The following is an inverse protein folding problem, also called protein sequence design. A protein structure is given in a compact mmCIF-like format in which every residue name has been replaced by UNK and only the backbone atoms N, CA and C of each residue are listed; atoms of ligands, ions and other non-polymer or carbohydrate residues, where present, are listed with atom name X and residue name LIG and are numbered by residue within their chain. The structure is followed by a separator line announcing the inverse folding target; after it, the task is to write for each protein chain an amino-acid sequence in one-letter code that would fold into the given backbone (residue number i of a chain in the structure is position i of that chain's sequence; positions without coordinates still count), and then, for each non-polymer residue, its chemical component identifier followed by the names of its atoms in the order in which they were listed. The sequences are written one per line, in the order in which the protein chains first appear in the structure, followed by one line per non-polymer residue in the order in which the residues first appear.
data_IF_155868152664
#
_entry.id   IF_155868152664
#
_cell.length_a   1.000
_cell.length_b   1.000
_cell.length_c   1.000
_cell.angle_alpha   90.00
_cell.angle_beta   90.00
_cell.angle_gamma   90.00
#
_symmetry.space_group_name_H-M   'P 1'
#
loop_
_entity.id
_entity.type
_entity.pdbx_description
1 polymer ?
#
# COMPACT_ATOMS: atom_id res chain seq x y z
N UNK A 1 -17.14 28.75 27.63
CA UNK A 1 -15.66 28.72 26.35
C UNK A 1 -16.46 27.63 25.75
N UNK A 2 -16.94 28.12 24.33
CA UNK A 2 -17.31 27.79 23.45
C UNK A 2 -16.35 26.51 23.08
N UNK A 3 -17.11 25.09 22.57
CA UNK A 3 -16.02 23.95 22.41
C UNK A 3 -16.31 24.21 20.25
N UNK A 4 -14.87 24.87 20.44
CA UNK A 4 -14.69 24.72 18.42
C UNK A 4 -14.87 23.44 18.18
N UNK A 5 -15.93 22.73 17.89
CA UNK A 5 -16.20 21.52 17.29
C UNK A 5 -15.67 21.77 15.84
N UNK A 6 -14.27 22.14 14.87
CA UNK A 6 -14.03 22.11 13.59
C UNK A 6 -15.35 20.97 13.46
N UNK A 7 -16.42 21.40 12.36
CA UNK A 7 -16.87 20.06 11.27
C UNK A 7 -16.20 19.07 11.22
N UNK A 8 -16.65 17.96 11.16
CA UNK A 8 -15.57 16.57 10.42
C UNK A 8 -15.42 16.83 9.11
N UNK A 9 -14.40 16.24 9.07
CA UNK A 9 -14.14 16.19 7.31
C UNK A 9 -15.00 15.08 6.88
N UNK A 10 -15.40 15.44 5.64
CA UNK A 10 -16.03 14.39 4.22
C UNK A 10 -15.46 14.36 2.91
N UNK A 11 -14.83 13.93 2.79
CA UNK A 11 -14.40 13.73 1.49
C UNK A 11 -15.56 13.00 0.63
N UNK A 12 -14.97 13.19 -0.88
CA UNK A 12 -16.12 12.62 -2.00
C UNK A 12 -15.60 11.38 -2.54
N UNK A 13 -14.20 11.88 -2.86
CA UNK A 13 -13.44 10.80 -3.68
C UNK A 13 -12.20 9.96 -3.00
N UNK A 14 -12.03 9.00 -2.87
CA UNK A 14 -10.90 8.95 -1.84
C UNK A 14 -10.27 7.70 -3.02
N UNK A 15 -8.56 7.96 -3.14
CA UNK A 15 -8.09 6.91 -3.63
C UNK A 15 -7.19 6.31 -2.20
N UNK A 16 -7.33 5.04 -2.18
CA UNK A 16 -6.77 4.17 -1.56
C UNK A 16 -5.54 3.10 -2.30
N UNK A 17 -4.24 3.50 -2.24
CA UNK A 17 -3.53 2.95 -3.02
C UNK A 17 -2.93 1.47 -2.14
N UNK A 18 -2.33 0.53 -2.03
CA UNK A 18 -2.02 -0.59 -1.58
C UNK A 18 -3.47 -1.21 -0.83
N UNK A 19 -4.85 -1.32 -1.63
CA UNK A 19 -5.73 -1.47 -0.93
C UNK A 19 -6.33 -3.12 -0.95
N UNK A 20 -5.72 -3.96 -1.68
CA UNK A 20 -5.66 -5.08 -1.69
C UNK A 20 -4.72 -5.91 -0.84
N UNK A 21 -3.87 -5.07 -0.11
CA UNK A 21 -3.13 -5.37 1.07
C UNK A 21 -3.90 -5.94 1.89
N UNK A 22 -3.36 -6.17 3.45
CA UNK A 22 -4.05 -6.49 4.52
C UNK A 22 -4.44 -5.71 4.96
N UNK A 23 -3.67 -4.43 6.29
CA UNK A 23 -4.44 -3.24 6.83
C UNK A 23 -5.37 -2.38 5.87
N UNK A 24 -4.94 -1.92 4.44
CA UNK A 24 -5.82 -1.36 3.65
C UNK A 24 -7.41 -2.16 3.03
N UNK A 25 -7.16 -3.00 3.47
CA UNK A 25 -8.63 -4.09 2.66
C UNK A 25 -9.68 -3.74 3.84
N UNK A 26 -9.09 -3.89 4.63
CA UNK A 26 -10.01 -3.89 5.99
C UNK A 26 -10.82 -2.32 6.01
N UNK A 27 -9.72 -1.30 5.69
CA UNK A 27 -10.02 0.28 5.68
C UNK A 27 -11.02 0.51 4.92
N UNK A 28 -11.06 0.06 3.36
CA UNK A 28 -11.63 -0.02 1.90
C UNK A 28 -13.31 -0.42 2.40
N UNK A 29 -13.14 -1.84 2.71
CA UNK A 29 -14.18 -2.56 3.25
C UNK A 29 -15.17 -1.85 4.31
N UNK A 30 -14.58 -1.00 5.06
CA UNK A 30 -15.11 0.02 6.23
C UNK A 30 -15.71 0.87 5.46
N UNK A 31 -15.23 1.82 4.85
CA UNK A 31 -15.43 2.87 4.58
C UNK A 31 -16.40 2.43 3.31
N UNK A 32 -16.34 1.68 2.15
CA UNK A 32 -17.52 1.19 1.49
C UNK A 32 -18.67 0.82 1.96
N UNK A 33 -18.74 0.33 3.23
CA UNK A 33 -20.01 -0.31 3.67
C UNK A 33 -20.77 0.42 4.80
N UNK A 34 -20.10 1.70 5.20
CA UNK A 34 -20.62 2.75 6.27
C UNK A 34 -20.73 4.30 5.50
N UNK A 35 -20.09 4.10 4.65
CA UNK A 35 -19.66 5.53 3.92
C UNK A 35 -20.61 5.67 2.66
N UNK A 36 -22.05 5.44 1.90
CA UNK A 36 -22.30 5.19 0.80
C UNK A 36 -22.12 5.90 -0.24
N UNK A 37 -22.14 7.34 0.67
CA UNK A 37 -21.50 8.85 0.02
C UNK A 37 -20.31 8.70 -0.67
N UNK A 38 -19.18 8.18 0.43
CA UNK A 38 -17.99 8.09 -0.17
C UNK A 38 -18.00 7.37 -1.62
N UNK A 39 -17.35 7.73 -2.57
CA UNK A 39 -16.49 6.73 -3.74
C UNK A 39 -15.22 6.65 -3.65
N UNK A 40 -15.23 5.27 -3.52
CA UNK A 40 -13.79 4.67 -3.59
C UNK A 40 -12.72 3.94 -4.49
N UNK A 41 -11.94 4.56 -5.03
CA UNK A 41 -11.03 4.19 -5.82
C UNK A 41 -9.93 3.32 -5.31
N UNK A 42 -9.68 2.18 -5.47
CA UNK A 42 -8.64 0.91 -4.25
C UNK A 42 -7.64 0.70 -5.94
N UNK A 43 -6.52 1.14 -5.33
CA UNK A 43 -5.42 1.10 -6.26
C UNK A 43 -4.56 0.28 -5.59
N UNK A 44 -4.11 -0.90 -6.52
CA UNK A 44 -3.06 -1.74 -6.44
C UNK A 44 -2.27 -2.49 -7.19
N UNK A 45 -0.89 -2.91 -7.32
CA UNK A 45 -0.46 -3.52 -8.45
C UNK A 45 -0.60 -5.26 -7.84
N UNK A 46 -0.80 -5.91 -7.03
CA UNK A 46 -0.95 -7.24 -6.84
C UNK A 46 -0.33 -7.57 -6.48
N UNK A 47 0.68 -7.25 -5.30
CA UNK A 47 1.88 -7.97 -5.26
C UNK A 47 1.44 -9.05 -4.66
N UNK A 48 2.53 -10.21 -3.98
CA UNK A 48 2.70 -11.42 -3.78
C UNK A 48 1.87 -11.31 -2.14
N UNK A 49 2.23 -10.41 -1.51
CA UNK A 49 1.19 -10.25 -0.46
C UNK A 49 -0.32 -9.59 -0.41
N UNK A 50 -0.56 -9.09 -1.70
CA UNK A 50 -1.96 -8.61 -1.41
C UNK A 50 -3.10 -9.53 -2.36
N UNK A 51 -4.35 -9.72 -2.47
CA UNK A 51 -5.37 -10.38 -3.07
C UNK A 51 -6.70 -10.06 -3.01
N UNK A 52 -7.00 -9.55 -4.23
CA UNK A 52 -8.31 -9.12 -4.63
C UNK A 52 -9.72 -9.54 -3.94
N UNK A 53 -9.38 -11.23 -3.35
CA UNK A 53 -10.13 -11.70 -2.50
C UNK A 53 -10.42 -10.59 -1.12
N UNK A 54 -9.51 -10.11 -0.66
CA UNK A 54 -9.56 -9.31 0.05
C UNK A 54 -10.45 -7.97 0.12
N UNK A 55 -10.82 -7.53 -1.37
CA UNK A 55 -11.98 -6.57 -1.40
C UNK A 55 -13.68 -6.94 -2.00
N UNK A 56 -13.95 -8.65 -1.74
CA UNK A 56 -14.56 -8.96 -2.14
C UNK A 56 -16.30 -8.93 -1.83
N UNK A 57 -15.87 -8.10 0.22
CA UNK A 57 -17.09 -7.31 0.32
C UNK A 57 -17.47 -6.09 0.06
N UNK A 58 -16.71 -5.49 -0.98
CA UNK A 58 -16.62 -4.15 -1.68
C UNK A 58 -16.75 -4.40 -3.25
N UNK A 59 -16.63 -5.65 -3.70
CA UNK A 59 -16.75 -5.36 -5.08
C UNK A 59 -17.91 -5.13 -6.15
N UNK A 60 -19.05 -5.44 -5.29
CA UNK A 60 -20.64 -5.15 -5.85
C UNK A 60 -20.99 -3.92 -5.22
N UNK A 61 -20.25 -3.28 -4.52
CA UNK A 61 -20.52 -1.73 -4.44
C UNK A 61 -20.24 -0.51 -5.31
N UNK A 62 -21.93 -0.04 -5.35
CA UNK A 62 -22.01 1.07 -6.57
C UNK A 62 -21.10 2.42 -6.20
N UNK A 63 -20.06 2.57 -5.32
CA UNK A 63 -19.38 3.89 -4.39
C UNK A 63 -18.07 2.77 -4.65
N UNK A 64 -17.67 1.63 -5.25
CA UNK A 64 -16.38 0.78 -4.97
C UNK A 64 -15.69 0.72 -6.84
N UNK A 65 -14.61 1.20 -6.89
CA UNK A 65 -14.10 0.90 -8.39
C UNK A 65 -12.62 0.45 -7.56
N UNK A 66 -12.01 -0.29 -8.54
CA UNK A 66 -10.62 -1.29 -8.32
C UNK A 66 -9.88 -1.03 -9.55
N UNK A 67 -8.61 -0.31 -9.50
CA UNK A 67 -7.71 -0.05 -10.28
C UNK A 67 -6.58 -1.18 -10.07
N UNK A 68 -5.73 -2.07 -11.09
CA UNK A 68 -4.64 -2.41 -11.18
C UNK A 68 -3.92 -1.48 -11.63
N UNK A 69 -2.81 -1.48 -10.52
CA UNK A 69 -1.62 -0.50 -11.25
C UNK A 69 -0.54 -0.31 -10.17
N UNK A 70 0.45 0.26 -10.50
CA UNK A 70 1.82 0.67 -9.46
C UNK A 70 1.91 2.41 -9.44
N UNK A 71 1.89 2.64 -7.83
CA UNK A 71 1.98 4.00 -7.80
C UNK A 71 3.41 4.57 -8.26
N UNK A 72 4.42 3.83 -8.78
CA UNK A 72 5.39 4.23 -9.23
C UNK A 72 5.09 4.77 -10.67
N UNK A 73 4.38 4.33 -11.34
CA UNK A 73 4.00 4.80 -13.07
C UNK A 73 3.12 6.42 -12.46
N UNK A 74 3.75 7.65 -12.85
CA UNK A 74 3.52 8.66 -12.57
C UNK A 74 2.16 9.09 -13.72
N UNK A 75 2.48 8.53 -14.50
CA UNK A 75 1.11 8.70 -15.93
C UNK A 75 -0.22 8.38 -15.25
N UNK A 76 -0.08 7.37 -14.63
CA UNK A 76 -1.23 6.29 -14.19
C UNK A 76 -1.99 6.66 -13.19
N UNK A 77 -0.70 7.21 -11.72
CA UNK A 77 -1.60 7.88 -10.72
C UNK A 77 -2.17 9.29 -11.48
N UNK A 78 -1.05 10.43 -12.05
CA UNK A 78 -1.87 12.09 -12.49
C UNK A 78 -3.17 11.44 -13.14
N UNK A 79 -3.43 10.25 -14.27
CA UNK A 79 -4.78 10.03 -14.86
C UNK A 79 -5.67 9.79 -13.91
N UNK A 80 -5.44 8.79 -12.61
CA UNK A 80 -6.43 8.70 -12.29
C UNK A 80 -7.16 9.98 -11.16
N UNK A 81 -6.10 10.31 -10.68
CA UNK A 81 -6.29 11.89 -10.27
C UNK A 81 -7.20 12.85 -10.67
N UNK A 82 -6.93 12.87 -11.83
CA UNK A 82 -7.58 14.00 -12.58
C UNK A 82 -9.19 13.01 -13.00
N UNK A 83 -9.18 12.07 -13.53
CA UNK A 83 -9.92 11.75 -14.17
C UNK A 83 -11.88 11.05 -13.09
N UNK A 84 -10.71 10.40 -12.38
CA UNK A 84 -11.41 10.52 -11.09
C UNK A 84 -12.07 11.61 -10.16
N UNK A 85 -11.78 12.41 -10.52
CA UNK A 85 -11.48 13.83 -9.49
C UNK A 85 -11.39 13.36 -8.23
N UNK A 86 -10.27 12.89 -7.61
CA UNK A 86 -10.10 12.25 -6.29
C UNK A 86 -9.72 13.91 -5.83
N UNK A 87 -10.26 13.85 -4.28
CA UNK A 87 -9.89 14.95 -3.22
C UNK A 87 -9.34 14.41 -2.53
N UNK A 88 -9.33 13.01 -1.79
CA UNK A 88 -8.40 12.72 -0.53
C UNK A 88 -7.74 10.89 -1.58
N UNK A 89 -6.38 11.38 -0.20
CA UNK A 89 -5.72 10.18 -0.71
C UNK A 89 -5.07 9.06 0.47
N UNK A 90 -5.65 8.32 0.69
CA UNK A 90 -5.20 7.17 1.68
C UNK A 90 -4.04 6.36 1.38
N UNK A 91 -2.24 6.52 1.52
CA UNK A 91 -1.68 5.97 0.68
C UNK A 91 -0.91 4.67 2.17
N UNK A 92 -1.40 3.51 1.60
CA UNK A 92 -1.12 2.04 2.30
C UNK A 92 -0.24 1.63 1.40
N UNK A 93 0.35 1.60 0.70
CA UNK A 93 0.64 0.54 -0.69
C UNK A 93 2.81 1.32 -0.33
N UNK A 94 3.17 -0.20 -0.09
CA UNK A 94 4.61 0.09 0.45
C UNK A 94 5.32 -1.79 0.67
N UNK A 95 6.19 -2.06 -0.01
CA UNK A 95 7.42 -2.68 1.00
C UNK A 95 7.35 -3.14 2.13
N UNK A 96 7.19 -4.27 2.54
CA UNK A 96 7.36 -4.34 4.36
C UNK A 96 7.83 -5.54 4.82
N UNK A 97 8.34 -6.17 4.43
CA UNK A 97 8.54 -7.54 5.05
C UNK A 97 10.55 -7.55 5.28
N UNK A 98 10.60 -6.85 6.33
CA UNK A 98 11.81 -6.76 7.23
C UNK A 98 12.91 -7.50 6.76
N UNK A 99 12.69 -9.04 6.70
CA UNK A 99 13.97 -9.78 6.25
C UNK A 99 14.28 -9.35 5.13
N UNK A 100 13.49 -9.47 3.61
CA UNK A 100 13.36 -9.08 2.39
C UNK A 100 14.27 -7.65 2.31
N UNK A 101 13.77 -7.15 2.90
CA UNK A 101 14.53 -5.64 2.84
C UNK A 101 15.98 -5.49 3.17
N UNK A 102 16.78 -6.72 3.63
CA UNK A 102 18.00 -6.76 3.70
C UNK A 102 18.54 -7.51 2.43
N UNK A 103 17.79 -8.37 1.74
CA UNK A 103 18.19 -9.20 0.34
C UNK A 103 18.09 -8.21 -0.86
N UNK A 104 16.87 -7.29 -0.78
CA UNK A 104 16.84 -6.58 -1.75
C UNK A 104 16.17 -4.95 -1.29
N UNK A 105 17.14 -4.32 -0.77
CA UNK A 105 17.00 -3.03 -0.42
C UNK A 105 16.28 -1.92 -1.43
N UNK A 106 16.93 -1.61 -2.89
CA UNK A 106 16.57 -1.46 -3.73
C UNK A 106 14.91 -0.93 -3.86
N UNK A 107 14.51 -2.67 -3.71
CA UNK A 107 13.29 -2.50 -4.35
C UNK A 107 12.03 -1.95 -3.11
N UNK A 108 12.68 -1.60 -1.89
CA UNK A 108 11.92 -1.19 -0.60
C UNK A 108 12.14 0.93 -1.20
N UNK A 109 13.35 1.24 -1.45
CA UNK A 109 13.32 2.50 -1.64
C UNK A 109 12.83 2.98 -3.41
N UNK A 110 12.67 2.13 -4.23
CA UNK A 110 11.64 2.32 -5.40
C UNK A 110 10.00 2.43 -4.85
N UNK A 111 9.52 1.61 -4.36
CA UNK A 111 8.29 1.31 -3.63
C UNK A 111 7.94 2.73 -2.78
N UNK A 112 8.83 2.39 -1.64
CA UNK A 112 8.08 3.28 -0.31
C UNK A 112 8.89 4.62 -0.93
N UNK A 113 9.69 4.64 -1.10
CA UNK A 113 10.33 6.37 -1.34
C UNK A 113 10.04 7.01 -2.53
N UNK A 114 10.11 6.29 -3.76
CA UNK A 114 10.10 6.79 -5.05
C UNK A 114 8.20 7.19 -5.44
N UNK A 115 7.60 5.88 -4.91
CA UNK A 115 6.63 5.83 -5.07
C UNK A 115 5.60 6.85 -4.47
N UNK A 116 5.86 7.15 -3.12
CA UNK A 116 5.45 8.11 -2.22
C UNK A 116 5.79 9.61 -2.90
N UNK A 117 7.30 9.58 -3.87
CA UNK A 117 7.19 10.73 -4.46
C UNK A 117 6.32 11.57 -5.71
N UNK A 118 6.08 10.23 -6.14
CA UNK A 118 4.99 10.17 -7.36
C UNK A 118 3.83 10.77 -7.00
N UNK A 119 3.22 9.89 -5.86
CA UNK A 119 2.09 10.78 -5.69
C UNK A 119 2.37 12.11 -4.76
N UNK A 120 3.28 12.36 -4.18
CA UNK A 120 3.29 13.88 -3.67
C UNK A 120 3.50 14.57 -4.63
N UNK A 121 4.22 14.52 -6.14
CA UNK A 121 4.47 15.47 -7.09
C UNK A 121 2.67 15.27 -7.99
N UNK A 122 2.20 14.19 -7.99
CA UNK A 122 0.87 14.62 -8.56
C UNK A 122 -0.19 15.44 -7.58
N UNK A 123 -0.35 15.12 -6.07
CA UNK A 123 -1.03 16.09 -5.70
C UNK A 123 -0.83 17.58 -5.59
N UNK A 124 0.70 17.42 -5.63
CA UNK A 124 1.13 19.37 -5.94
C UNK A 124 0.66 19.88 -7.40
N UNK A 125 0.67 18.99 -8.21
CA UNK A 125 -0.16 19.64 -9.97
C UNK A 125 -1.42 19.68 -9.64
N UNK A 126 -2.29 18.94 -8.80
CA UNK A 126 -3.38 19.38 -8.64
C UNK A 126 -3.65 20.38 -7.61
N UNK A 127 -3.20 20.59 -6.82
CA UNK A 127 -3.47 21.35 -5.62
C UNK A 127 -4.58 22.49 -6.21
N UNK A 128 -5.72 23.38 -5.41
CA UNK A 128 -5.84 22.50 -4.00
C UNK A 128 -7.12 21.54 -4.24
N UNK A 129 -7.02 20.90 -5.75
CA UNK A 129 -8.17 19.78 -4.99
C UNK A 129 -8.02 18.79 -4.56
N UNK A 130 -6.61 18.27 -4.09
CA UNK A 130 -6.44 17.59 -2.87
C UNK A 130 -6.69 18.57 -1.86
N UNK A 131 -7.50 17.91 -1.04
CA UNK A 131 -8.12 18.45 0.64
C UNK A 131 -7.53 17.77 1.75
N UNK A 132 -6.92 16.40 1.26
CA UNK A 132 -6.43 15.32 2.52
C UNK A 132 -5.42 14.25 1.78
N UNK A 133 -4.11 14.29 2.05
CA UNK A 133 -3.25 13.05 1.96
C UNK A 133 -3.15 12.19 3.16
N UNK A 134 -3.45 11.37 3.43
CA UNK A 134 -2.97 10.53 4.82
C UNK A 134 -1.95 9.43 4.57
N UNK A 135 -0.74 9.61 4.95
CA UNK A 135 0.35 8.89 4.57
C UNK A 135 0.35 7.64 5.75
N UNK A 136 0.42 6.39 5.17
CA UNK A 136 0.20 5.24 6.13
C UNK A 136 2.11 4.85 6.64
N UNK A 137 2.34 4.95 7.59
CA UNK A 137 4.00 4.53 8.43
C UNK A 137 4.11 3.42 9.38
N UNK A 138 4.87 3.84 10.18
CA UNK A 138 5.29 2.21 10.79
C UNK A 138 5.71 2.81 12.61
N UNK A 139 6.15 2.23 13.73
CA UNK A 139 6.38 2.50 14.74
C UNK A 139 8.33 2.54 14.71
N UNK A 140 8.51 1.24 13.60
CA UNK A 140 9.59 0.83 13.73
C UNK A 140 10.23 2.35 13.13
N UNK A 141 9.96 3.59 12.40
CA UNK A 141 10.27 4.64 11.90
C UNK A 141 11.25 5.27 13.13
N UNK A 142 10.66 4.83 14.92
CA UNK A 142 11.15 5.55 16.13
C UNK A 142 12.34 4.98 16.23
N UNK A 143 12.62 3.50 16.09
CA UNK A 143 13.64 3.09 16.43
C UNK A 143 13.19 1.87 17.72
N UNK A 144 14.29 1.07 18.58
CA UNK A 144 14.39 0.66 19.53
C UNK A 144 13.66 1.31 20.49
N UNK A 145 13.02 1.07 21.37
CA UNK A 145 12.70 1.36 22.78
C UNK A 145 13.22 0.57 23.69
N UNK A 146 13.93 1.24 24.75
CA UNK A 146 14.42 0.69 26.29
C UNK A 146 13.50 0.29 26.79
N UNK A 147 13.76 -0.89 27.50
CA UNK A 147 13.24 -2.38 27.84
C UNK A 147 12.18 -1.99 29.34
N UNK A 148 13.44 -0.84 29.96
CA UNK A 148 12.80 -0.19 31.28
C UNK A 148 12.06 1.17 31.09
N UNK A 149 11.87 1.78 29.85
CA UNK A 149 11.03 2.85 29.77
C UNK A 149 9.81 2.73 29.76
N UNK A 150 9.11 3.20 30.92
CA UNK A 150 7.43 3.07 30.96
C UNK A 150 7.21 4.58 29.58
N UNK A 151 7.44 5.39 29.17
CA UNK A 151 7.60 6.20 28.36
C UNK A 151 7.23 5.85 26.98
N UNK A 152 6.28 6.23 26.29
CA UNK A 152 6.19 5.58 24.72
C UNK A 152 6.70 6.90 23.60
N UNK A 153 6.96 6.45 22.46
CA UNK A 153 7.68 7.47 22.00
C UNK A 153 6.46 8.07 21.18
N UNK A 154 5.94 9.30 21.37
CA UNK A 154 5.58 10.53 21.09
C UNK A 154 5.29 10.69 19.77
N UNK A 155 4.70 11.55 18.94
CA UNK A 155 4.84 11.74 17.33
C UNK A 155 5.84 12.71 17.20
N UNK A 156 6.32 13.50 18.47
CA UNK A 156 7.75 14.57 18.10
C UNK A 156 8.81 13.67 17.89
N UNK A 157 8.97 12.58 19.15
CA UNK A 157 9.97 11.90 18.63
C UNK A 157 11.04 11.67 17.51
N UNK A 158 12.50 11.85 17.66
CA UNK A 158 13.14 11.48 16.44
C UNK A 158 13.00 10.09 15.89
N UNK A 159 13.65 10.33 14.36
CA UNK A 159 13.08 8.99 13.70
C UNK A 159 14.42 8.76 13.67
N UNK A 160 15.09 7.41 14.04
CA UNK A 160 15.82 6.84 14.14
C UNK A 160 15.73 4.85 13.85
N UNK A 161 15.62 4.96 12.91
CA UNK A 161 15.28 3.24 11.92
C UNK A 161 16.39 2.84 11.81
N UNK A 162 15.99 1.55 12.00
CA UNK A 162 17.15 0.77 12.17
C UNK A 162 17.36 -0.57 11.40
N UNK A 163 16.57 -0.30 10.04
CA UNK A 163 16.72 -1.34 8.89
C UNK A 163 16.14 -1.20 7.71
N UNK A 164 16.70 -1.53 6.87
CA UNK A 164 16.27 -0.94 5.64
C UNK A 164 14.71 -0.44 5.29
N UNK A 165 13.85 -1.70 5.47
CA UNK A 165 12.72 -1.13 5.57
C UNK A 165 12.00 0.14 5.98
N UNK A 166 12.61 0.13 7.53
CA UNK A 166 11.90 1.13 8.66
C UNK A 166 12.94 2.67 7.75
N UNK A 167 13.98 2.47 7.67
CA UNK A 167 14.99 3.51 6.97
C UNK A 167 14.20 4.02 5.86
N UNK A 168 13.29 3.71 4.76
CA UNK A 168 12.89 3.43 3.52
C UNK A 168 11.34 4.38 3.88
N UNK A 169 10.58 4.04 4.85
CA UNK A 169 9.53 4.62 5.74
C UNK A 169 9.93 5.83 6.14
N UNK A 170 10.44 6.08 6.88
CA UNK A 170 11.38 7.44 7.14
C UNK A 170 12.05 8.26 6.34
N UNK A 171 11.82 7.78 5.41
CA UNK A 171 12.27 8.64 4.08
C UNK A 171 11.37 9.05 3.12
N UNK A 172 10.49 8.58 3.07
CA UNK A 172 9.38 8.55 2.69
C UNK A 172 8.36 9.98 3.54
N UNK A 173 8.36 9.61 4.91
CA UNK A 173 7.86 10.83 5.74
C UNK A 173 8.52 12.06 5.43
N UNK A 174 9.60 11.98 5.26
CA UNK A 174 10.35 13.12 5.04
C UNK A 174 10.01 14.07 4.04
N UNK A 175 9.52 13.44 2.78
CA UNK A 175 9.14 14.26 1.42
C UNK A 175 7.58 14.36 1.72
N UNK A 176 7.07 13.43 2.51
CA UNK A 176 5.68 14.34 3.29
C UNK A 176 5.96 15.16 4.22
N UNK A 177 6.63 15.49 5.13
CA UNK A 177 7.12 16.38 5.81
C UNK A 177 7.41 17.93 5.04
N UNK A 178 8.74 17.47 3.83
CA UNK A 178 9.11 18.75 3.31
C UNK A 178 7.89 18.97 2.22
N UNK A 179 7.01 18.03 1.45
CA UNK A 179 5.77 18.95 0.84
C UNK A 179 4.84 19.84 1.51
N UNK A 180 4.86 19.25 2.78
CA UNK A 180 3.19 19.91 3.35
C UNK A 180 4.29 21.24 3.74
N UNK A 181 5.08 21.61 3.97
CA UNK A 181 5.73 22.82 4.37
C UNK A 181 6.18 23.74 3.58
N UNK A 182 7.12 22.99 2.17
CA UNK A 182 7.28 23.47 1.07
C UNK A 182 5.90 24.39 -0.22
N UNK A 183 5.15 23.01 -0.19
CA UNK A 183 3.57 23.68 -1.24
C UNK A 183 2.38 23.33 -0.26
N UNK A 184 2.48 23.44 0.82
CA UNK A 184 0.92 23.70 1.66
C UNK A 184 -0.06 22.35 1.71
N UNK A 185 0.64 21.40 0.82
CA UNK A 185 -0.32 20.12 0.98
C UNK A 185 -0.80 19.54 2.46
N UNK A 186 -2.11 19.02 1.66
CA UNK A 186 -2.45 18.74 3.04
C UNK A 186 -2.40 17.77 3.67
N UNK A 187 -1.56 17.16 4.31
CA UNK A 187 -0.99 15.77 4.60
C UNK A 187 -1.12 15.43 6.23
N UNK A 188 -1.51 14.78 6.62
CA UNK A 188 -1.27 13.59 7.92
C UNK A 188 -0.46 12.77 8.06
N UNK A 189 0.33 12.35 8.85
CA UNK A 189 0.87 10.97 9.12
C UNK A 189 0.45 10.47 10.07
N UNK A 190 0.36 8.88 9.40
CA UNK A 190 -0.02 7.86 11.18
C UNK A 190 1.42 6.81 11.13
N UNK A 191 1.45 6.48 12.18
CA UNK A 191 2.53 5.46 12.72
C UNK A 191 1.69 4.22 13.71
N UNK A 192 1.68 2.61 13.00
CA UNK A 192 1.04 2.30 13.48
C UNK A 192 2.24 0.97 14.48
N UNK A 193 1.45 0.36 15.74
CA UNK A 193 2.37 -0.91 15.89
C UNK A 193 2.01 -2.47 15.09
N UNK A 194 2.33 -3.08 15.38
CA UNK A 194 1.89 -4.34 14.48
C UNK A 194 0.24 -4.93 14.56
N UNK A 195 -0.22 -4.76 13.17
CA UNK A 195 -1.36 -5.32 13.13
C UNK A 195 -1.47 -6.46 13.20
N UNK A 196 -2.84 -7.38 13.19
CA UNK A 196 -3.01 -8.70 13.33
C UNK A 196 -4.54 -8.98 12.79
N UNK A 197 -4.96 -10.20 12.41
CA UNK A 197 -6.00 -10.52 11.77
C UNK A 197 -6.40 -10.97 10.54
N UNK A 198 -8.07 -10.96 10.27
CA UNK A 198 -8.26 -11.95 9.01
C UNK A 198 -7.57 -11.23 7.97
N UNK A 199 -7.12 -11.97 6.36
CA UNK A 199 -6.59 -11.35 5.65
C UNK A 199 -4.68 -10.68 5.72
N UNK A 200 -4.61 -11.48 6.94
CA UNK A 200 -2.68 -10.81 6.78
C UNK A 200 -2.32 -12.04 6.02
N UNK A 201 -1.07 -11.83 5.81
CA UNK A 201 0.24 -12.78 4.82
C UNK A 201 0.57 -14.05 5.56
N UNK A 202 0.76 -15.22 5.31
CA UNK A 202 1.07 -15.92 6.04
C UNK A 202 2.55 -16.26 6.50
N UNK A 203 3.20 -15.21 6.11
CA UNK A 203 4.86 -14.86 6.37
C UNK A 203 4.61 -13.94 7.88
N UNK A 204 3.59 -13.51 8.09
CA UNK A 204 3.76 -13.04 9.81
C UNK A 204 3.84 -13.98 11.14
N UNK A 205 3.98 -13.25 11.89
CA UNK A 205 4.17 -13.92 12.46
C UNK A 205 2.84 -14.82 13.13
N UNK A 206 1.80 -14.37 13.42
CA UNK A 206 0.55 -15.01 13.89
C UNK A 206 -0.39 -15.84 12.90
N UNK A 207 -0.38 -15.34 11.94
CA UNK A 207 -0.42 -16.17 10.80
C UNK A 207 -0.06 -17.42 10.47
N UNK A 208 1.27 -16.84 10.54
CA UNK A 208 2.49 -18.27 10.32
C UNK A 208 2.41 -18.99 11.23
N UNK A 209 2.17 -18.84 12.89
CA UNK A 209 1.86 -19.69 14.09
C UNK A 209 0.46 -20.66 13.84
N UNK A 210 -0.35 -19.58 13.27
CA UNK A 210 -2.29 -20.51 13.54
C UNK A 210 -1.61 -21.46 12.22
N UNK A 211 -1.31 -20.85 10.67
CA UNK A 211 -1.04 -22.34 9.97
C UNK A 211 -0.57 -23.36 10.54
N UNK A 212 0.85 -23.51 11.12
CA UNK A 212 1.74 -24.60 11.90
C UNK A 212 1.26 -25.17 13.01
N UNK A 213 0.54 -24.55 13.77
CA UNK A 213 -0.18 -25.08 14.51
C UNK A 213 -1.65 -25.85 14.38
N UNK A 214 -2.31 -25.63 13.56
CA UNK A 214 -2.97 -26.40 12.56
C UNK A 214 -2.76 -27.57 11.28
N UNK A 215 -1.59 -27.60 11.28
CA UNK A 215 -0.73 -28.94 10.69
C UNK A 215 -0.26 -29.28 11.81
N UNK A 216 -0.22 -29.41 13.37
CA UNK A 216 0.69 -29.64 14.15
C UNK A 216 2.09 -29.63 14.30
N UNK A 217 3.01 -28.64 13.45
CA UNK A 217 3.79 -28.68 13.42
C UNK A 217 4.64 -27.15 14.27
N UNK A 218 5.99 -27.86 14.59
CA UNK A 218 6.43 -26.12 15.34
C UNK A 218 6.32 -25.03 15.07
N UNK A 219 6.40 -24.05 16.27
CA UNK A 219 6.28 -22.60 15.86
C UNK A 219 7.94 -22.22 16.12
N UNK A 220 8.43 -21.62 14.82
CA UNK A 220 9.66 -20.83 15.11
C UNK A 220 9.45 -19.83 15.97
N UNK A 221 10.83 -19.58 16.68
CA UNK A 221 10.91 -18.49 17.85
C UNK A 221 12.35 -17.90 17.12
N UNK A 222 12.33 -16.40 16.48
CA UNK A 222 13.75 -16.19 16.37
C UNK A 222 14.26 -16.02 17.70
N UNK A 223 15.80 -16.10 17.86
CA UNK A 223 16.74 -16.25 19.07
C UNK A 223 15.79 -16.51 20.34
N UNK A 224 15.26 -15.57 21.73
CA UNK A 224 15.29 -16.22 22.47
C UNK A 224 13.84 -16.01 22.82
N UNK A 225 12.88 -15.25 21.44
CA UNK A 225 11.88 -15.00 22.06
C UNK A 225 11.53 -14.28 22.56
N UNK A 226 12.36 -12.66 23.24
CA UNK A 226 12.27 -12.11 24.32
C UNK A 226 11.35 -10.60 23.65
N UNK A 227 11.63 -10.53 22.49
CA UNK A 227 11.28 -9.39 22.07
C UNK A 227 10.14 -9.07 21.94
N UNK A 228 9.48 -8.04 22.60
CA UNK A 228 8.12 -7.33 22.83
C UNK A 228 7.57 -6.84 21.92
N UNK A 229 6.59 -6.84 21.57
CA UNK A 229 5.36 -5.75 20.45
C UNK A 229 4.44 -5.73 20.87
N UNK A 230 3.52 -4.12 20.77
CA UNK A 230 2.37 -3.95 20.85
C UNK A 230 1.67 -4.88 19.64
N UNK A 231 0.20 -5.20 20.02
CA UNK A 231 -0.56 -5.38 18.97
C UNK A 231 -2.17 -5.52 19.04
N UNK A 232 -2.21 -4.65 17.63
CA UNK A 232 -3.52 -4.19 17.28
C UNK A 232 -4.84 -5.14 16.42
N UNK A 233 -5.89 -5.09 16.62
CA UNK A 233 -7.04 -6.05 15.67
C UNK A 233 -7.03 -5.14 14.61
N UNK A 234 -7.27 -6.01 13.38
CA UNK A 234 -7.09 -5.02 12.53
C UNK A 234 -8.19 -4.20 12.29
N UNK A 235 -9.52 -4.28 12.97
CA UNK A 235 -11.13 -3.72 12.55
C UNK A 235 -10.79 -1.99 13.52
N UNK A 236 -9.96 -2.51 14.44
CA UNK A 236 -9.86 -1.25 15.70
C UNK A 236 -8.72 -0.38 14.59
N UNK A 237 -7.99 -0.68 13.95
CA UNK A 237 -7.00 -0.11 13.02
C UNK A 237 -7.82 0.79 12.28
N UNK A 238 -8.43 0.02 11.22
CA UNK A 238 -9.65 0.36 10.20
C UNK A 238 -10.04 1.47 11.03
N UNK A 239 -11.15 1.41 12.20
CA UNK A 239 -11.29 2.47 12.88
C UNK A 239 -10.52 3.61 13.33
N UNK A 240 -9.29 3.26 13.34
CA UNK A 240 -8.39 4.37 13.82
C UNK A 240 -8.05 5.27 12.31
N UNK A 241 -7.86 5.03 11.46
CA UNK A 241 -8.08 5.54 9.92
C UNK A 241 -9.07 6.23 9.35
N UNK A 242 -10.38 5.86 10.26
CA UNK A 242 -11.63 6.55 9.48
C UNK A 242 -11.72 7.93 10.80
N UNK A 243 -11.32 7.38 11.93
CA UNK A 243 -11.23 8.43 13.06
C UNK A 243 -10.13 9.63 12.18
N UNK A 244 -8.87 9.34 11.85
CA UNK A 244 -8.26 10.23 11.40
C UNK A 244 -8.23 10.93 10.35
N UNK A 245 -9.80 10.40 9.58
CA UNK A 245 -8.97 11.08 8.02
C UNK A 245 -10.96 11.47 8.28
N UNK A 246 -11.19 11.57 9.10
CA UNK A 246 -12.71 13.03 9.54
C UNK A 246 -12.07 13.91 10.24
N UNK A 247 -11.28 13.38 11.75
CA UNK A 247 -11.11 14.49 12.44
C UNK A 247 -9.29 14.92 12.63
N UNK A 248 -8.71 13.98 11.48
CA UNK A 248 -6.87 14.33 11.72
C UNK A 248 -6.68 15.74 11.44
N UNK A 249 -5.93 16.09 11.51
CA UNK A 249 -5.57 17.49 11.57
C UNK A 249 -4.45 17.85 10.26
N UNK A 250 -4.68 18.78 9.52
CA UNK A 250 -3.39 18.45 8.20
C UNK A 250 -2.08 18.79 9.24
N UNK A 251 -0.96 18.32 8.99
CA UNK A 251 0.46 18.82 9.16
C UNK A 251 0.49 17.94 10.09
N UNK A 252 -0.17 17.36 10.98
CA UNK A 252 -0.47 16.21 12.18
C UNK A 252 0.51 14.86 11.87
N UNK A 253 1.34 14.36 12.67
CA UNK A 253 1.49 12.85 12.89
C UNK A 253 -0.02 12.23 14.08
N UNK A 254 -0.18 10.84 13.69
CA UNK A 254 -0.98 10.17 14.58
C UNK A 254 -0.20 9.41 14.66
N UNK A 255 0.15 8.60 16.24
CA UNK A 255 0.00 7.28 16.10
C UNK A 255 -0.74 6.45 16.55
N UNK A 256 -0.89 5.13 16.51
CA UNK A 256 -1.54 4.24 16.20
C UNK A 256 -1.35 3.00 16.97
N UNK A 257 -1.62 3.03 18.18
CA UNK A 257 -1.24 2.07 19.29
C UNK A 257 -1.83 1.81 19.98
N UNK A 258 -1.08 0.83 21.56
CA UNK A 258 -1.30 0.52 22.67
C UNK A 258 -0.38 0.25 23.40
N UNK A 259 -0.68 0.23 24.88
CA UNK A 259 0.22 -0.02 25.74
C UNK A 259 0.25 -1.42 26.17
N UNK A 260 -0.64 -2.21 25.84
CA UNK A 260 -0.63 -3.41 26.07
C UNK A 260 0.34 -4.37 25.13
N UNK A 261 1.61 -4.76 25.53
CA UNK A 261 2.64 -5.40 25.20
C UNK A 261 2.42 -6.73 25.26
N UNK A 262 3.33 -7.68 24.06
CA UNK A 262 3.07 -9.46 24.28
C UNK A 262 4.83 -9.69 23.63
N UNK A 263 5.11 -10.77 24.52
CA UNK A 263 6.43 -11.19 23.93
C UNK A 263 5.99 -12.07 22.76
N UNK A 264 6.96 -12.37 21.96
CA UNK A 264 6.66 -13.25 21.02
C UNK A 264 6.49 -15.12 21.66
N UNK A 265 6.73 -15.23 22.60
CA UNK A 265 6.62 -16.63 23.39
C UNK A 265 4.99 -16.43 23.70
N UNK A 266 5.01 -15.59 24.14
CA UNK A 266 3.60 -15.63 24.76
C UNK A 266 2.48 -15.20 23.58
N UNK A 267 2.84 -15.17 22.36
CA UNK A 267 1.42 -14.96 20.89
C UNK A 267 1.72 -16.70 21.02
N UNK A 268 2.97 -17.15 20.78
CA UNK A 268 3.38 -18.81 20.55
C UNK A 268 2.49 -20.02 21.49
N UNK A 269 2.15 -19.21 22.58
CA UNK A 269 1.43 -20.06 23.86
C UNK A 269 0.30 -19.96 24.01
N UNK A 270 -0.45 -18.66 23.03
CA UNK A 270 -2.06 -18.17 23.38
C UNK A 270 -1.89 -18.82 22.19
N UNK A 271 -1.45 -19.12 21.31
CA UNK A 271 -2.24 -20.08 19.87
C UNK A 271 -2.31 -21.31 20.19
N UNK A 272 -0.78 -21.92 20.49
CA UNK A 272 -0.87 -23.26 21.20
C UNK A 272 -2.10 -23.59 21.93
N UNK A 273 -2.05 -22.97 23.03
CA UNK A 273 -3.30 -23.30 23.89
C UNK A 273 -4.86 -23.42 22.89
N UNK A 274 -4.94 -22.22 22.44
CA UNK A 274 -6.56 -22.13 21.30
C UNK A 274 -6.51 -23.58 20.97
N UNK A 275 -5.42 -24.04 19.92
CA UNK A 275 -5.40 -25.63 19.53
C UNK A 275 -5.20 -26.91 20.35
N UNK A 276 -5.39 -26.82 21.60
CA UNK A 276 -5.03 -28.04 22.51
C UNK A 276 -3.83 -28.42 22.52
N UNK A 277 -2.19 -27.50 22.03
CA UNK A 277 -0.91 -28.27 21.83
C UNK A 277 -0.29 -27.97 23.44
N UNK A 278 0.50 -28.64 23.70
CA UNK A 278 1.68 -28.71 25.10
C UNK A 278 2.43 -27.65 24.75
N UNK A 279 2.49 -26.44 25.46
CA UNK A 279 3.60 -25.75 24.43
C UNK A 279 5.13 -25.49 24.39
N UNK A 280 5.66 -26.36 25.19
CA UNK A 280 6.71 -27.14 25.47
C UNK A 280 7.16 -28.10 24.17
N UNK A 281 6.47 -28.58 23.78
CA UNK A 281 6.71 -29.59 22.14
C UNK A 281 6.19 -28.96 21.05
N UNK A 282 6.17 -27.44 21.09
CA UNK A 282 5.47 -26.93 19.78
C UNK A 282 6.54 -25.36 19.48
N UNK A 283 7.00 -24.96 20.97
CA UNK A 283 8.09 -24.03 20.00
C UNK A 283 9.52 -24.90 19.74
N UNK A 284 9.73 -24.03 18.48
CA UNK A 284 11.33 -24.51 17.87
C UNK A 284 12.33 -23.13 18.40
N UNK A 285 13.47 -22.98 18.75
CA UNK A 285 13.92 -21.60 18.45
C UNK A 285 15.01 -21.92 17.13
N UNK A 286 15.08 -20.79 16.48
CA UNK A 286 15.74 -20.66 15.53
C UNK A 286 16.79 -19.49 15.56
N UNK A 287 17.73 -19.19 14.59
CA UNK A 287 18.68 -18.29 14.45
C UNK A 287 17.91 -17.30 14.99
N UNK A 288 18.65 -15.77 15.08
CA UNK A 288 17.79 -14.43 15.35
C UNK A 288 17.99 -14.25 13.51
N UNK A 289 17.23 -12.71 14.12
CA UNK A 289 16.86 -11.93 12.52
C UNK A 289 18.23 -10.78 12.86
N UNK A 290 19.67 -9.98 12.28
CA UNK A 290 20.22 -9.24 12.19
C UNK A 290 19.45 -7.96 12.60
N UNK A 291 19.95 -7.31 13.51
CA UNK A 291 19.49 -6.09 14.00
C UNK A 291 18.14 -5.82 14.53
N UNK A 292 17.58 -7.20 15.11
CA UNK A 292 16.48 -6.94 15.41
C UNK A 292 15.95 -6.27 16.61
N UNK A 293 15.02 -5.16 16.63
CA UNK A 293 14.69 -4.26 17.72
C UNK A 293 13.95 -4.94 18.75
N UNK A 294 14.48 -5.19 20.56
CA UNK A 294 13.99 -5.63 20.84
C UNK A 294 12.41 -5.39 21.63
N UNK A 295 12.24 -4.17 21.45
CA UNK A 295 10.95 -3.36 22.06
C UNK A 295 10.61 -2.02 21.32
N UNK A 296 9.28 -1.97 20.83
CA UNK A 296 8.76 -0.55 20.13
C UNK A 296 7.40 -0.22 20.82
N UNK A 297 7.52 0.69 21.62
CA UNK A 297 6.82 1.18 22.53
C UNK A 297 5.95 2.76 21.64
N UNK A 298 4.88 2.59 21.54
CA UNK A 298 4.02 4.30 21.44
C UNK A 298 3.10 4.96 22.49
N UNK A 299 3.40 6.01 22.40
CA UNK A 299 2.00 7.08 22.94
C UNK A 299 1.15 7.29 22.00
N UNK A 300 0.22 6.39 22.45
CA UNK A 300 -1.31 7.18 21.39
C UNK A 300 -2.15 7.96 22.12
N UNK A 301 -1.97 8.53 23.19
CA UNK A 301 -3.28 9.53 23.83
C UNK A 301 -3.39 10.66 22.41
N UNK A 302 -2.66 10.90 21.54
CA UNK A 302 -3.18 12.26 20.81
C UNK A 302 -4.18 11.34 20.11
N UNK A 303 -4.01 10.45 19.51
CA UNK A 303 -5.39 10.03 18.80
C UNK A 303 -6.94 9.32 19.73
N UNK A 304 -6.47 9.19 20.80
CA UNK A 304 -7.64 8.92 21.91
C UNK A 304 -7.86 10.07 22.23
N UNK A 305 -7.70 11.52 22.18
CA UNK A 305 -8.15 12.83 22.44
C UNK A 305 -9.20 13.06 20.86
N UNK A 306 -9.05 11.85 19.50
CA UNK A 306 -9.70 12.78 18.53
C UNK A 306 -11.23 11.55 18.88
N UNK A 307 -10.91 10.90 19.82
CA UNK A 307 -12.25 9.92 20.37
C UNK A 307 -12.20 7.66 19.76
N UNK A 308 -10.92 8.04 19.00
CA UNK A 308 -10.07 6.68 18.97
C UNK A 308 -10.18 5.82 20.31
N UNK A 309 -10.39 4.93 20.38
CA UNK A 309 -10.33 4.10 21.21
C UNK A 309 -9.84 2.49 20.94
N UNK A 310 -9.35 1.14 21.66
CA UNK A 310 -9.32 -0.42 20.90
C UNK A 310 -10.42 -0.43 21.80
N UNK A 311 -11.22 -1.41 21.00
CA UNK A 311 -12.30 -2.25 21.26
C UNK A 311 -12.33 -3.36 21.66
N UNK A 312 -11.72 -4.10 20.55
CA UNK A 312 -11.32 -5.60 20.64
C UNK A 312 -10.12 -5.83 21.87
N UNK A 313 -10.13 -7.00 22.53
CA UNK A 313 -9.24 -7.79 23.27
C UNK A 313 -8.44 -8.51 22.76
N UNK A 314 -7.87 -9.01 23.14
CA UNK A 314 -6.44 -9.68 22.66
C UNK A 314 -6.71 -11.29 22.43
N UNK A 315 -7.78 -11.43 23.24
CA UNK A 315 -8.54 -12.97 23.20
C UNK A 315 -9.52 -12.52 21.99
N UNK A 316 -10.07 -11.96 22.21
CA UNK A 316 -11.11 -11.91 20.78
C UNK A 316 -10.95 -11.88 19.79
N UNK A 317 -9.73 -10.82 19.79
CA UNK A 317 -9.23 -10.39 18.03
C UNK A 317 -8.44 -11.76 17.76
N UNK A 318 -7.64 -12.65 18.69
CA UNK A 318 -6.79 -13.89 18.11
C UNK A 318 -7.75 -14.95 17.82
N UNK A 319 -9.19 -15.19 18.81
CA UNK A 319 -10.38 -16.15 18.18
C UNK A 319 -10.59 -15.78 16.73
N UNK A 320 -10.89 -14.48 16.84
CA UNK A 320 -11.86 -14.10 15.81
C UNK A 320 -10.77 -14.58 13.99
N UNK A 321 -9.41 -13.69 14.58
CA UNK A 321 -8.26 -14.37 13.31
C UNK A 321 -8.12 -15.83 12.98
N UNK A 322 -8.28 -16.74 14.59
CA UNK A 322 -7.83 -18.11 14.30
C UNK A 322 -8.95 -18.82 13.60
N UNK A 323 -10.51 -18.81 13.62
CA UNK A 323 -11.85 -18.66 13.63
C UNK A 323 -11.55 -18.11 11.93
N UNK A 324 -10.73 -17.55 11.49
CA UNK A 324 -10.57 -17.42 9.80
C UNK A 324 -9.69 -18.02 9.87
N UNK A 325 -8.79 -17.44 9.62
CA UNK A 325 -7.77 -19.14 8.73
C UNK A 325 -8.33 -20.53 8.86
N UNK A 326 -8.73 -20.62 9.76
CA UNK A 326 -9.40 -21.94 9.81
C UNK A 326 -10.75 -22.36 8.79
N UNK A 327 -11.39 -21.39 8.42
CA UNK A 327 -12.21 -21.17 7.40
C UNK A 327 -12.09 -20.62 6.16
N UNK A 328 -10.82 -20.83 5.54
CA UNK A 328 -9.74 -20.11 4.78
C UNK A 328 -8.59 -20.64 4.20
N UNK A 329 -8.51 -21.93 4.77
CA UNK A 329 -6.95 -22.07 4.92
C UNK A 329 -6.18 -22.02 3.10
N UNK A 330 -6.78 -21.90 1.98
CA UNK A 330 -6.47 -21.70 0.84
C UNK A 330 -6.79 -20.70 0.14
N UNK A 331 -6.64 -19.70 1.70
CA UNK A 331 -7.00 -18.14 0.73
C UNK A 331 -5.56 -17.35 -0.01
N UNK A 332 -4.70 -17.72 0.41
CA UNK A 332 -3.53 -17.55 -0.18
C UNK A 332 -2.38 -18.41 -1.34
N UNK A 333 -3.35 -19.48 -1.37
CA UNK A 333 -2.76 -20.69 -2.30
C UNK A 333 -1.67 -21.44 -1.35
N UNK A 334 -0.80 -21.85 -2.32
CA UNK A 334 0.54 -22.00 -1.67
C UNK A 334 1.45 -21.37 -0.67
N UNK A 335 1.64 -21.58 0.38
CA UNK A 335 2.22 -21.01 1.49
C UNK A 335 3.19 -21.17 1.78
N UNK A 336 3.96 -22.51 1.79
CA UNK A 336 4.69 -23.53 2.31
C UNK A 336 6.58 -22.65 2.39
N UNK A 337 6.60 -21.98 1.16
CA UNK A 337 7.65 -21.22 1.37
C UNK A 337 7.91 -19.89 2.47
N UNK A 338 6.48 -18.98 2.85
CA UNK A 338 6.21 -18.16 3.72
C UNK A 338 6.30 -18.96 5.20
N UNK A 339 6.24 -19.81 5.15
CA UNK A 339 5.77 -20.87 6.32
C UNK A 339 7.34 -21.09 7.50
N UNK A 340 7.86 -20.88 5.65
CA UNK A 340 9.98 -20.56 6.71
C UNK A 340 10.24 -20.23 7.61
N UNK A 341 10.81 -20.41 8.55
CA UNK A 341 11.33 -19.50 9.82
C UNK A 341 12.00 -17.72 9.28
N UNK A 342 12.96 -18.04 8.53
CA UNK A 342 13.19 -16.85 7.12
C UNK A 342 13.18 -16.89 5.92
N UNK A 343 11.61 -16.84 5.71
CA UNK A 343 11.42 -16.38 4.16
C UNK A 343 11.97 -16.02 3.24
N UNK A 344 12.52 -16.50 1.83
CA UNK A 344 13.39 -15.35 1.22
C UNK A 344 11.93 -15.97 -0.20
N UNK A 345 11.04 -14.59 -0.11
CA UNK A 345 9.81 -14.68 -0.93
C UNK A 345 10.86 -13.90 -2.20
N UNK A 346 11.31 -14.88 -3.48
CA UNK A 346 11.50 -13.88 -4.82
C UNK A 346 9.73 -13.56 -5.43
N UNK A 347 9.80 -12.22 -5.92
CA UNK A 347 8.78 -11.86 -6.25
C UNK A 347 8.84 -12.65 -8.24
N UNK A 348 7.87 -13.79 -7.85
CA UNK A 348 7.48 -14.31 -8.75
C UNK A 348 6.62 -15.52 -8.98
N UNK A 349 5.88 -15.79 -8.30
CA UNK A 349 4.96 -16.86 -8.43
C UNK A 349 3.89 -15.79 -8.33
N UNK A 350 3.06 -15.60 -9.27
CA UNK A 350 1.22 -14.51 -9.08
C UNK A 350 0.41 -15.91 -9.09
N UNK A 351 -0.48 -15.22 -8.05
CA UNK A 351 -1.65 -16.32 -8.21
C UNK A 351 -2.25 -16.03 -9.17
N UNK A 352 -3.02 -17.09 -10.09
CA UNK A 352 -3.10 -17.59 -11.34
C UNK A 352 -5.04 -16.74 -11.14
N UNK A 353 -5.83 -16.81 -9.87
CA UNK A 353 -7.13 -16.52 -9.86
C UNK A 353 -7.20 -15.22 -10.01
N UNK A 354 -6.60 -14.17 -9.71
CA UNK A 354 -6.77 -12.79 -10.17
C UNK A 354 -7.07 -12.21 -10.83
N UNK A 355 -7.01 -13.23 -12.09
CA UNK A 355 -7.58 -12.56 -13.80
C UNK A 355 -9.41 -12.82 -13.84
N UNK A 356 -9.61 -13.34 -13.05
CA UNK A 356 -11.31 -13.70 -13.12
C UNK A 356 -12.43 -12.48 -12.41
N UNK A 357 -11.22 -12.01 -11.64
CA UNK A 357 -11.92 -10.55 -10.84
C UNK A 357 -12.11 -9.18 -11.42
N UNK A 358 -10.72 -9.05 -12.30
CA UNK A 358 -10.82 -7.81 -13.19
C UNK A 358 -11.97 -7.70 -14.12
N UNK A 359 -12.09 -8.73 -14.67
CA UNK A 359 -13.17 -8.99 -15.51
C UNK A 359 -14.42 -8.18 -15.34
N UNK A 360 -14.75 -8.37 -14.20
CA UNK A 360 -16.27 -8.09 -13.47
C UNK A 360 -16.41 -6.60 -12.77
N UNK A 361 -15.59 -5.93 -12.80
CA UNK A 361 -15.68 -4.78 -12.33
C UNK A 361 -15.54 -3.13 -13.75
N UNK A 362 -15.84 -3.85 -15.28
CA UNK A 362 -15.69 -3.04 -16.42
C UNK A 362 -17.11 -3.28 -16.99
N UNK A 363 -18.04 -3.75 -16.84
CA UNK A 363 -19.12 -3.85 -17.59
C UNK A 363 -20.07 -2.22 -17.57
N UNK A 364 -19.45 -1.60 -18.38
CA UNK A 364 -20.59 -0.95 -18.81
C UNK A 364 -20.11 -0.04 -20.49
N UNK A 365 -20.30 -0.48 -21.47
CA UNK A 365 -20.13 0.22 -22.81
C UNK A 365 -19.28 -0.42 -23.67
N UNK A 366 -19.11 -1.31 -24.16
CA UNK A 366 -18.68 -1.43 -25.92
C UNK A 366 -19.75 -1.90 -26.55
N UNK A 367 -19.85 -0.45 -27.46
CA UNK A 367 -20.56 -0.59 -28.96
C UNK A 367 -18.95 -0.66 -29.78
N UNK A 368 -19.57 -1.80 -30.82
CA UNK A 368 -18.56 -1.90 -31.89
C UNK A 368 -17.58 -0.33 -32.34
N UNK A 369 -16.61 -0.91 -33.03
CA UNK A 369 -16.15 -1.04 -34.53
C UNK A 369 -14.46 -1.11 -34.75
N UNK A 370 -14.47 -2.39 -35.36
CA UNK A 370 -13.21 -2.65 -35.97
C UNK A 370 -12.85 -1.66 -36.83
N UNK A 371 -11.96 -0.99 -36.76
CA UNK A 371 -11.18 0.36 -37.70
C UNK A 371 -9.77 -0.04 -37.56
N UNK A 372 -9.35 -0.91 -39.31
CA UNK A 372 -7.62 -0.66 -39.54
C UNK A 372 -7.28 0.45 -39.84
N UNK A 373 -6.17 1.30 -39.03
CA UNK A 373 -5.89 2.49 -39.26
C UNK A 373 -4.62 2.50 -39.77
N UNK A 374 -4.92 3.20 -41.37
CA UNK A 374 -3.74 3.23 -42.56
C UNK A 374 -2.58 4.59 -41.78
N UNK A 375 -1.37 4.17 -42.19
CA UNK A 375 -0.24 5.09 -42.29
C UNK A 375 -0.76 6.64 -43.35
N UNK A 376 -1.18 7.55 -42.93
CA UNK A 376 -1.44 8.56 -43.96
C UNK A 376 0.37 9.10 -44.91
N UNK A 377 0.38 8.70 -45.94
CA UNK A 377 1.78 9.29 -47.00
C UNK A 377 1.32 10.61 -47.07
N UNK A 378 1.29 11.36 -46.97
CA UNK A 378 1.39 12.91 -48.06
C UNK A 378 2.22 14.00 -48.06
N UNK A 379 2.46 14.13 -49.37
CA UNK A 379 4.00 14.59 -49.59
C UNK A 379 3.79 16.66 -49.35
N UNK A 380 4.41 17.19 -48.33
CA UNK A 380 5.03 18.29 -49.14
C UNK A 380 6.06 18.67 -48.32
N UNK A 381 7.15 19.44 -48.55
CA UNK A 381 7.91 19.92 -47.39
C UNK A 381 7.41 21.77 -47.23
N UNK A 382 6.92 21.51 -45.88
CA UNK A 382 6.65 22.93 -45.08
C UNK A 382 7.39 22.87 -44.20
N UNK A 383 8.09 23.88 -44.16
CA UNK A 383 9.26 23.53 -42.82
C UNK A 383 8.62 24.29 -41.18
N UNK A 384 7.41 24.20 -41.24
CA UNK A 384 6.70 24.36 -40.02
C UNK A 384 5.80 23.26 -39.95
N UNK A 385 5.87 22.03 -40.31
CA UNK A 385 4.74 21.13 -39.85
C UNK A 385 5.47 20.10 -38.61
N UNK A 386 4.65 20.20 -37.57
CA UNK A 386 4.87 19.82 -36.41
C UNK A 386 4.94 18.10 -37.09
N UNK A 387 5.44 17.03 -36.73
CA UNK A 387 5.99 15.61 -36.60
C UNK A 387 6.52 15.24 -34.94
N UNK A 388 5.19 14.43 -34.75
CA UNK A 388 5.96 13.15 -33.50
C UNK A 388 6.60 12.08 -33.64
N UNK A 389 7.38 11.72 -33.01
CA UNK A 389 7.85 9.90 -32.98
C UNK A 389 7.35 9.96 -31.75
N UNK A 390 6.53 8.67 -31.28
CA UNK A 390 5.56 8.56 -30.14
C UNK A 390 6.19 7.28 -29.75
N UNK A 391 6.52 6.91 -28.47
CA UNK A 391 6.92 5.98 -27.93
C UNK A 391 5.68 4.95 -26.88
N UNK A 392 5.09 3.60 -26.94
CA UNK A 392 4.48 3.06 -25.72
C UNK A 392 2.97 3.29 -26.70
N UNK A 393 3.08 2.70 -28.10
CA UNK A 393 1.54 2.48 -28.57
C UNK A 393 0.61 2.04 -28.11
N UNK A 394 0.73 0.79 -27.34
CA UNK A 394 -0.18 0.02 -26.62
C UNK A 394 0.01 0.70 -24.91
N UNK A 395 0.77 1.59 -24.58
CA UNK A 395 0.35 2.39 -23.60
C UNK A 395 -0.58 3.36 -23.47
N UNK A 396 -0.69 3.41 -22.35
CA UNK A 396 -1.83 4.23 -22.13
C UNK A 396 -1.35 6.33 -23.15
N UNK A 397 -0.63 6.97 -22.38
CA UNK A 397 0.08 8.40 -23.17
C UNK A 397 -0.11 7.79 -24.72
N UNK A 398 1.09 6.96 -25.25
CA UNK A 398 1.52 6.84 -26.76
C UNK A 398 -0.09 6.11 -27.50
N UNK A 399 -1.07 5.57 -27.02
CA UNK A 399 -2.32 5.16 -27.63
C UNK A 399 -3.02 6.64 -27.84
N UNK A 400 -3.52 7.65 -26.67
CA UNK A 400 -3.80 9.04 -26.42
C UNK A 400 -3.41 9.59 -27.47
N UNK A 401 -1.97 9.85 -27.22
CA UNK A 401 -1.69 10.93 -28.15
C UNK A 401 -1.18 10.68 -29.82
N UNK A 402 -1.22 9.43 -29.78
CA UNK A 402 -1.68 9.08 -31.32
C UNK A 402 -3.27 9.35 -31.52
N UNK A 403 -3.74 9.36 -30.90
CA UNK A 403 -5.66 9.58 -31.28
C UNK A 403 -5.48 10.94 -31.44
N UNK A 404 -4.71 12.00 -30.84
CA UNK A 404 -4.59 13.28 -30.63
C UNK A 404 -4.38 14.11 -31.42
N UNK A 405 -3.46 13.26 -31.92
CA UNK A 405 -2.49 13.67 -33.44
C UNK A 405 -3.30 13.50 -34.21
N UNK A 406 -4.35 11.75 -34.21
CA UNK A 406 -5.27 11.76 -35.88
C UNK A 406 -6.37 12.73 -35.55
N UNK A 407 -6.63 12.84 -34.93
CA UNK A 407 -8.02 14.05 -34.72
C UNK A 407 -7.80 15.42 -35.15
N UNK A 408 -6.46 15.93 -34.92
CA UNK A 408 -6.21 16.93 -35.47
C UNK A 408 -4.98 17.58 -36.37
N UNK A 409 -4.97 16.45 -37.22
CA UNK A 409 -4.46 16.42 -38.50
C UNK A 409 -2.57 16.02 -38.14
N UNK A 410 -2.34 16.28 -37.42
CA UNK A 410 -0.27 16.13 -37.20
C UNK A 410 0.31 14.78 -37.49
N UNK A 411 1.02 15.15 -37.84
CA UNK A 411 1.94 13.96 -38.42
C UNK A 411 2.84 13.41 -37.35
N UNK A 412 2.19 12.15 -37.32
CA UNK A 412 3.22 11.61 -35.79
C UNK A 412 3.68 9.76 -36.71
N UNK A 413 4.50 9.03 -36.04
CA UNK A 413 4.89 7.89 -35.99
C UNK A 413 5.21 7.07 -34.77
N UNK A 414 4.87 5.64 -34.85
CA UNK A 414 5.07 5.17 -33.58
C UNK A 414 6.64 4.49 -33.97
N UNK A 415 7.56 4.98 -32.84
CA UNK A 415 8.87 4.07 -32.61
C UNK A 415 8.90 2.53 -32.42
N UNK A 416 9.77 1.72 -32.91
CA UNK A 416 9.45 0.76 -32.97
C UNK A 416 11.09 -0.02 -32.06
N UNK A 417 11.71 0.63 -31.76
CA UNK A 417 12.58 0.42 -30.74
C UNK A 417 12.51 0.55 -29.65
N UNK A 418 13.73 -0.05 -28.74
CA UNK A 418 13.10 -0.62 -27.09
C UNK A 418 13.46 0.89 -26.89
N UNK A 419 12.86 1.42 -25.35
CA UNK A 419 13.27 2.46 -24.65
C UNK A 419 14.87 2.25 -24.13
N UNK A 420 15.24 1.25 -23.51
CA UNK A 420 16.62 0.92 -23.04
C UNK A 420 17.84 0.48 -24.22
N UNK A 421 17.37 0.55 -25.10
CA UNK A 421 18.63 0.24 -26.54
C UNK A 421 18.54 1.62 -27.27
N UNK A 422 19.43 2.15 -27.13
CA UNK A 422 19.57 4.05 -27.84
C UNK A 422 20.15 3.58 -29.17
N UNK A 423 20.58 2.79 -29.96
CA UNK A 423 20.86 2.34 -31.08
C UNK A 423 19.54 2.03 -31.44
N UNK A 424 18.33 1.46 -31.41
CA UNK A 424 17.36 1.65 -32.29
C UNK A 424 16.01 2.53 -32.04
N UNK A 425 16.54 3.18 -30.86
CA UNK A 425 16.15 4.85 -30.60
C UNK A 425 16.89 6.29 -31.45
N UNK A 426 17.91 6.00 -31.79
CA UNK A 426 18.29 6.85 -32.67
C UNK A 426 18.37 6.30 -34.52
N UNK A 427 18.26 5.04 -34.63
CA UNK A 427 17.20 4.46 -36.04
C UNK A 427 16.62 5.28 -36.26
N UNK A 428 15.11 5.34 -35.36
CA UNK A 428 14.07 5.75 -35.67
C UNK A 428 13.89 7.38 -35.62
N UNK A 429 14.72 7.73 -35.02
CA UNK A 429 14.71 9.55 -35.02
C UNK A 429 15.42 9.77 -36.86
N UNK A 430 16.68 8.94 -37.24
CA UNK A 430 17.05 8.91 -38.09
C UNK A 430 15.72 9.00 -39.26
N UNK A 431 14.86 7.95 -39.07
CA UNK A 431 13.65 7.22 -40.04
C UNK A 431 12.97 8.13 -40.19
N UNK A 432 12.05 8.62 -39.02
CA UNK A 432 10.89 9.36 -38.93
C UNK A 432 11.67 10.97 -39.18
N UNK A 433 12.57 10.88 -38.57
CA UNK A 433 12.78 13.13 -38.91
C UNK A 433 12.05 13.74 -37.98
N UNK A 434 11.51 13.35 -36.97
CA UNK A 434 10.65 13.92 -35.94
C UNK A 434 10.97 15.29 -35.70
N UNK A 435 9.90 16.31 -35.73
CA UNK A 435 10.21 17.52 -35.41
C UNK A 435 10.46 17.14 -33.41
N UNK A 436 9.90 16.54 -32.59
CA UNK A 436 9.54 15.96 -31.64
C UNK A 436 9.28 14.84 -31.13
N UNK A 437 10.18 14.18 -30.10
CA UNK A 437 10.31 12.42 -29.50
C UNK A 437 9.69 12.88 -28.29
N UNK A 438 8.58 12.14 -27.70
CA UNK A 438 7.77 11.72 -26.96
C UNK A 438 7.65 9.81 -26.24
N UNK A 439 8.65 9.96 -25.28
CA UNK A 439 8.72 8.16 -25.02
C UNK A 439 7.74 8.07 -24.08
#
# INVERSE_FOLDING_TARGET
MSSDERPAYEPRKILITGAAGFIASHVTNRLVRNYPRYKIIALDKLDYCSSLKNLLPSLSSPNFKFVKGDIISADLVNHLLLDEDVDTIMHFAAQSHVDNSFGNSFEFTTNNIYGTHVLLEACKLLSPQIRRFIHVSTDEVYGETDLDSDIGNAEASQLLPTNPYSATKAGAEMLVMAYHRSYGLPTITTRGNNVYGPNQFPEKLIPKFILLAMRGEQLPIHGDGSNVRSYLYCEDVAEAFEVVLQKGVIGHVYNIGTKKERCVLDVARDIGNMFGLVPENVIEFVNDRPFYDKRYFLDDQKLKKLGWQEKTSWEDGLRMTLEWYTQNPHWWGDVTAALHPHPRISCGSYSSDDSYYVQYGSVLRRSDIRGKGSAQTVSSDNPNTLKFLIYGRSGWIGGLLGKICEKDGVLYEYGKGRLEDRRSLAEDVRRVRPTHVLE
#
